data_IF_244623107034
#
_entry.id   IF_244623107034
#
_cell.length_a   1.000
_cell.length_b   1.000
_cell.length_c   1.000
_cell.angle_alpha   90.00
_cell.angle_beta   90.00
_cell.angle_gamma   90.00
#
_symmetry.space_group_name_H-M   'P 1'
#
loop_
_entity.id
_entity.type
_entity.pdbx_description
1 polymer ?
#
# COMPACT_ATOMS: atom_id res chain seq x y z
N UNK A 1 -3.06 16.90 9.30
CA UNK A 1 -2.99 15.65 9.85
C UNK A 1 -1.41 15.73 11.06
N UNK A 2 -1.84 15.04 12.14
CA UNK A 2 -0.41 15.22 12.89
C UNK A 2 0.16 13.41 12.46
N UNK A 3 1.49 13.58 12.06
CA UNK A 3 1.88 12.19 11.78
C UNK A 3 2.65 11.59 13.54
N UNK A 4 2.78 10.08 13.16
CA UNK A 4 3.19 9.93 14.57
C UNK A 4 4.83 9.95 14.54
N UNK A 5 5.24 10.81 13.57
CA UNK A 5 6.74 11.41 13.96
C UNK A 5 6.33 12.99 13.70
N UNK A 6 6.39 13.57 14.51
CA UNK A 6 6.35 14.97 15.31
C UNK A 6 6.65 16.05 14.05
N UNK A 7 6.82 15.69 12.82
CA UNK A 7 6.81 16.44 11.82
C UNK A 7 5.23 16.61 11.34
N UNK A 8 4.76 18.11 11.15
CA UNK A 8 4.11 18.68 10.50
C UNK A 8 4.16 18.41 9.17
N UNK A 9 4.39 17.57 8.46
CA UNK A 9 4.11 17.23 7.02
C UNK A 9 2.98 18.18 6.31
N UNK A 10 3.04 18.82 5.77
CA UNK A 10 2.66 19.87 5.15
C UNK A 10 1.89 19.15 3.33
N UNK A 11 0.37 18.96 3.34
CA UNK A 11 -0.15 18.18 2.24
C UNK A 11 -0.33 18.74 1.55
N UNK A 12 0.29 18.73 0.10
CA UNK A 12 0.80 19.49 -0.59
C UNK A 12 -0.40 20.00 -1.42
N UNK A 13 -1.70 18.62 -1.36
CA UNK A 13 -3.11 18.71 -2.04
C UNK A 13 -3.89 17.33 -1.63
N UNK A 14 -5.20 17.61 -2.42
CA UNK A 14 -5.71 15.72 -2.24
C UNK A 14 -6.02 15.95 -4.16
N UNK A 15 -5.75 14.61 -4.52
CA UNK A 15 -6.21 14.73 -5.66
C UNK A 15 -7.71 13.69 -5.39
N UNK A 16 -8.43 13.86 -6.80
CA UNK A 16 -10.13 13.27 -6.42
C UNK A 16 -9.94 12.70 -7.72
N UNK A 17 -10.82 11.49 -7.43
CA UNK A 17 -11.16 10.59 -8.45
C UNK A 17 -9.64 10.15 -8.99
N UNK A 18 -8.87 10.23 -8.71
CA UNK A 18 -7.55 9.75 -9.31
C UNK A 18 -7.83 8.03 -10.05
N UNK A 19 -7.24 8.02 -11.00
CA UNK A 19 -7.97 6.09 -11.33
C UNK A 19 -6.44 5.67 -11.60
N UNK A 20 -6.66 4.70 -10.41
CA UNK A 20 -5.61 3.64 -10.12
C UNK A 20 -5.44 2.25 -10.64
N UNK A 21 -4.65 1.72 -11.39
CA UNK A 21 -4.64 0.83 -12.18
C UNK A 21 -4.18 -0.31 -11.37
N UNK A 22 -4.38 -1.37 -10.82
CA UNK A 22 -4.11 -3.00 -10.23
C UNK A 22 -4.51 -3.51 -10.74
N UNK A 23 -3.45 -4.36 -11.71
CA UNK A 23 -3.72 -5.47 -12.52
C UNK A 23 -5.14 -5.13 -13.43
N UNK A 24 -5.71 -5.61 -13.64
CA UNK A 24 -6.63 -5.66 -13.90
C UNK A 24 -8.14 -4.51 -14.09
N UNK A 25 -7.64 -4.15 -12.51
CA UNK A 25 -8.94 -3.61 -11.38
C UNK A 25 -8.74 -1.97 -12.02
N UNK A 26 -9.26 -1.38 -12.31
CA UNK A 26 -9.40 0.09 -12.27
C UNK A 26 -10.29 0.99 -11.06
N UNK A 27 -9.28 1.38 -10.34
CA UNK A 27 -10.33 2.00 -9.21
C UNK A 27 -10.01 3.68 -9.02
N UNK A 28 -11.00 4.22 -8.77
CA UNK A 28 -10.98 5.80 -8.79
C UNK A 28 -11.10 5.98 -7.22
N UNK A 29 -9.89 6.58 -6.49
CA UNK A 29 -9.09 6.66 -5.56
C UNK A 29 -9.15 8.30 -5.30
N UNK A 30 -9.27 8.97 -3.80
CA UNK A 30 -8.83 10.19 -3.32
C UNK A 30 -7.75 9.85 -3.08
N UNK A 31 -6.09 10.66 -3.17
CA UNK A 31 -4.95 10.66 -2.78
C UNK A 31 -4.36 11.90 -2.07
N UNK A 32 -4.12 11.97 -1.12
CA UNK A 32 -3.39 13.11 -0.35
C UNK A 32 -2.30 13.12 -0.64
N UNK A 33 -1.52 14.15 -1.09
CA UNK A 33 -0.19 13.62 -1.41
C UNK A 33 0.55 14.85 -0.55
N UNK A 34 1.97 14.03 0.27
CA UNK A 34 2.84 14.65 0.70
C UNK A 34 3.78 14.85 0.04
N UNK A 35 4.97 16.17 0.26
CA UNK A 35 6.03 15.88 -0.30
C UNK A 35 7.35 15.31 0.46
N UNK A 36 7.50 14.87 1.60
CA UNK A 36 8.35 14.43 2.36
C UNK A 36 8.15 13.10 2.44
N UNK A 37 7.21 12.08 2.40
CA UNK A 37 6.60 10.77 2.59
C UNK A 37 7.79 9.76 2.42
N UNK A 38 7.77 9.02 3.27
CA UNK A 38 8.84 7.95 3.73
C UNK A 38 8.18 6.49 2.46
N UNK A 39 7.21 6.91 1.93
CA UNK A 39 6.50 5.48 1.20
C UNK A 39 5.95 6.63 -0.58
N UNK A 40 5.57 6.01 -1.42
CA UNK A 40 5.26 6.50 -2.29
C UNK A 40 3.93 6.43 -2.24
N UNK A 41 3.06 5.35 -2.06
CA UNK A 41 1.70 4.85 -1.65
C UNK A 41 1.41 4.61 -0.19
N UNK A 42 0.66 5.25 0.30
CA UNK A 42 -0.12 4.61 1.61
C UNK A 42 -1.51 4.64 1.20
N UNK A 43 -1.84 3.09 1.22
CA UNK A 43 -3.09 2.29 1.12
C UNK A 43 -3.98 2.25 2.46
N UNK A 44 -5.36 3.27 2.48
CA UNK A 44 -5.90 3.30 3.54
C UNK A 44 -6.98 2.31 3.50
N UNK A 45 -7.70 2.20 4.99
CA UNK A 45 -8.93 1.96 5.20
C UNK A 45 -9.99 1.78 4.08
N UNK A 46 -10.24 2.76 3.68
CA UNK A 46 -11.08 3.30 2.21
C UNK A 46 -10.64 2.39 1.65
N UNK A 47 -9.58 2.71 1.31
CA UNK A 47 -9.07 1.54 0.03
C UNK A 47 -9.39 -0.04 0.37
N UNK A 48 -9.05 -0.48 1.30
CA UNK A 48 -9.50 -1.82 1.64
C UNK A 48 -10.76 -1.72 1.94
N UNK A 49 -11.54 -1.22 2.17
CA UNK A 49 -12.99 -1.14 2.27
C UNK A 49 -14.15 -1.03 1.01
N UNK A 50 -13.02 -0.57 -0.25
CA UNK A 50 -13.65 -0.37 -1.26
C UNK A 50 -13.42 -1.75 -2.21
N UNK A 51 -12.39 -2.21 -1.79
CA UNK A 51 -11.94 -3.78 -2.97
C UNK A 51 -12.55 -4.55 -1.91
N UNK A 52 -13.20 -4.75 -1.04
CA UNK A 52 -13.52 -5.93 -0.11
C UNK A 52 -12.12 -6.67 -0.14
N UNK A 53 -10.67 -6.08 0.54
CA UNK A 53 -9.21 -6.78 0.03
C UNK A 53 -9.26 -7.70 1.21
N UNK A 54 -9.08 -8.58 1.70
CA UNK A 54 -8.72 -9.45 2.14
C UNK A 54 -7.17 -10.14 2.18
N UNK A 55 -6.68 -9.79 3.04
CA UNK A 55 -5.15 -10.78 3.62
C UNK A 55 -5.32 -12.08 4.09
N UNK A 56 -4.29 -12.65 3.18
CA UNK A 56 -3.86 -13.74 3.73
C UNK A 56 -2.48 -14.11 4.39
N UNK A 57 -2.39 -14.49 5.44
CA UNK A 57 -1.12 -14.55 5.97
C UNK A 57 -0.46 -15.90 5.86
N UNK A 58 0.33 -16.87 5.18
CA UNK A 58 0.46 -18.19 5.37
C UNK A 58 1.67 -18.35 6.29
N UNK A 59 1.75 -19.29 6.43
CA UNK A 59 2.65 -20.27 7.64
C UNK A 59 4.21 -20.20 6.91
N UNK A 60 4.72 -20.28 6.13
CA UNK A 60 5.53 -19.89 5.31
C UNK A 60 6.03 -18.60 5.51
N UNK A 61 5.62 -17.69 5.76
CA UNK A 61 6.19 -16.58 6.20
C UNK A 61 5.33 -15.46 5.09
N UNK A 62 5.07 -15.75 3.67
CA UNK A 62 4.55 -15.05 2.55
C UNK A 62 3.02 -14.19 3.22
N UNK A 63 2.69 -13.62 2.61
CA UNK A 63 1.31 -12.94 2.82
C UNK A 63 0.75 -12.24 1.17
N UNK A 64 -0.75 -12.46 0.87
CA UNK A 64 -1.31 -12.36 0.00
C UNK A 64 -2.08 -11.54 0.44
N UNK A 65 -2.67 -10.19 -0.54
CA UNK A 65 -3.86 -9.50 -0.32
C UNK A 65 -4.43 -9.52 -1.34
N UNK A 66 -5.39 -9.84 -1.44
CA UNK A 66 -6.84 -10.38 -2.78
C UNK A 66 -8.05 -9.15 -2.49
N UNK A 67 -7.59 -8.40 -3.70
CA UNK A 67 -8.65 -7.14 -4.03
C UNK A 67 -9.15 -7.46 -5.13
N UNK A 68 -10.55 -7.20 -4.60
CA UNK A 68 -12.29 -7.48 -5.68
C UNK A 68 -12.46 -6.13 -6.14
N UNK A 69 -12.82 -5.46 -7.61
CA UNK A 69 -13.43 -4.74 -8.12
C UNK A 69 -15.04 -4.80 -7.74
N UNK A 70 -15.58 -3.92 -7.57
CA UNK A 70 -16.91 -3.70 -7.36
C UNK A 70 -17.51 -3.65 -8.85
N UNK A 71 -17.22 -3.19 -9.58
CA UNK A 71 -17.72 -2.89 -10.77
C UNK A 71 -17.98 -3.86 -11.68
N UNK A 72 -16.54 -4.52 -11.88
CA UNK A 72 -16.72 -5.82 -12.61
C UNK A 72 -16.71 -7.11 -12.35
N UNK A 73 -16.74 -7.25 -10.28
CA UNK A 73 -16.39 -8.22 -9.86
C UNK A 73 -15.17 -9.49 -9.86
N UNK A 74 -14.32 -8.78 -10.62
CA UNK A 74 -13.08 -9.37 -10.95
C UNK A 74 -12.16 -9.38 -9.28
N UNK A 75 -10.95 -10.59 -9.25
CA UNK A 75 -10.78 -10.82 -8.26
C UNK A 75 -8.87 -10.60 -8.39
N UNK A 76 -8.38 -10.10 -7.84
CA UNK A 76 -6.82 -10.09 -8.14
C UNK A 76 -6.41 -10.25 -6.68
N UNK A 77 -5.61 -11.17 -6.89
CA UNK A 77 -4.71 -11.20 -5.82
C UNK A 77 -2.94 -10.96 -6.00
N UNK A 78 -3.02 -10.27 -5.28
CA UNK A 78 -1.23 -9.25 -5.01
C UNK A 78 -0.52 -10.10 -3.82
N UNK A 79 1.03 -10.80 -4.15
CA UNK A 79 1.60 -11.22 -3.31
C UNK A 79 2.24 -10.28 -2.69
N UNK A 80 2.73 -9.74 -1.52
CA UNK A 80 3.42 -8.92 -0.19
C UNK A 80 4.86 -9.59 -0.29
N UNK A 81 5.99 -8.63 -0.78
CA UNK A 81 6.79 -8.93 -0.42
C UNK A 81 6.93 -9.42 1.07
N UNK A 82 7.46 -10.47 1.93
CA UNK A 82 8.10 -10.58 2.88
C UNK A 82 9.05 -9.39 3.31
N UNK A 83 9.27 -8.93 4.20
CA UNK A 83 9.99 -7.71 4.76
C UNK A 83 11.35 -8.40 5.40
N UNK A 84 11.91 -9.08 4.28
CA UNK A 84 12.85 -10.05 5.12
C UNK A 84 13.95 -8.85 5.64
N UNK A 85 14.44 -8.79 6.76
CA UNK A 85 15.11 -8.05 7.63
C UNK A 85 16.58 -8.54 6.62
N UNK A 86 16.62 -7.05 5.89
CA UNK A 86 17.91 -6.78 5.28
C UNK A 86 19.35 -7.75 5.67
N UNK A 87 20.01 -8.61 5.02
CA UNK A 87 20.90 -9.34 5.79
C UNK A 87 22.03 -8.74 6.36
N UNK A 88 22.07 -8.29 7.44
CA UNK A 88 23.25 -7.62 7.92
C UNK A 88 24.73 -7.72 7.46
N UNK A 89 24.93 -7.05 6.66
CA UNK A 89 26.83 -6.93 6.35
C UNK A 89 27.02 -7.06 7.00
N UNK A 90 28.28 -8.13 7.69
CA UNK A 90 28.83 -8.04 8.63
C UNK A 90 29.66 -7.81 7.82
N UNK A 91 30.60 -6.38 7.79
CA UNK A 91 31.67 -6.16 7.19
C UNK A 91 32.77 -6.87 7.76
N UNK A 92 33.17 -7.99 7.85
CA UNK A 92 34.20 -8.39 8.24
C UNK A 92 35.13 -8.00 7.24
N UNK A 93 36.21 -6.93 7.89
CA UNK A 93 37.26 -7.11 7.11
C UNK A 93 38.41 -6.02 8.01
N UNK A 94 39.52 -6.88 7.97
CA UNK A 94 41.05 -6.07 8.87
C UNK A 94 41.09 -4.93 8.40
#
# INVERSE_FOLDING_TARGET
MESANLSKDMTLGLLRDLPVQVGSCILYLQVQVFENAPYEILLGHPFLTLTKAQTHHYSNGDSHITIQDSNTNESITIPTTCHARAPIQSNSGF
#
